data_IF_214785593591
#
_entry.id   IF_214785593591
#
_cell.length_a   1.000
_cell.length_b   1.000
_cell.length_c   1.000
_cell.angle_alpha   90.00
_cell.angle_beta   90.00
_cell.angle_gamma   90.00
#
_symmetry.space_group_name_H-M   'P 1'
#
loop_
_entity.id
_entity.type
_entity.pdbx_description
1 polymer ?
#
# COMPACT_ATOMS: atom_id res chain seq x y z
N UNK A 1 -9.03 17.05 -17.34
CA UNK A 1 -8.09 15.19 -17.50
C UNK A 1 -8.33 14.69 -19.14
N UNK A 2 -9.30 14.92 -20.01
CA UNK A 2 -9.36 14.29 -21.00
C UNK A 2 -9.07 15.38 -21.95
N UNK A 3 -8.67 16.78 -21.67
CA UNK A 3 -7.44 17.18 -22.59
C UNK A 3 -6.26 16.77 -22.56
N UNK A 4 -5.77 16.32 -21.96
CA UNK A 4 -4.46 15.37 -22.02
C UNK A 4 -4.55 14.24 -23.03
N UNK A 5 -5.01 13.67 -23.30
CA UNK A 5 -5.41 12.45 -24.13
C UNK A 5 -5.76 12.71 -25.28
N UNK A 6 -6.31 13.99 -25.69
CA UNK A 6 -7.01 14.13 -27.19
C UNK A 6 -5.51 14.44 -27.93
N UNK A 7 -4.51 14.51 -28.04
CA UNK A 7 -3.57 14.36 -28.62
C UNK A 7 -2.71 12.97 -28.76
N UNK A 8 -3.39 12.19 -28.41
CA UNK A 8 -2.47 10.51 -28.14
C UNK A 8 -3.89 9.55 -28.35
N UNK A 9 -5.28 9.99 -28.86
CA UNK A 9 -6.10 9.45 -28.66
C UNK A 9 -6.11 7.99 -29.52
N UNK A 10 -5.92 8.03 -30.72
CA UNK A 10 -5.24 7.25 -31.59
C UNK A 10 -4.11 6.28 -30.64
N UNK A 11 -3.07 6.19 -29.97
CA UNK A 11 -2.40 5.06 -30.02
C UNK A 11 -3.17 4.40 -28.10
N UNK A 12 -3.68 5.38 -27.41
CA UNK A 12 -4.50 4.91 -25.98
C UNK A 12 -5.70 4.08 -27.01
N UNK A 13 -6.61 3.96 -27.62
CA UNK A 13 -7.42 3.05 -28.67
C UNK A 13 -6.84 2.14 -28.80
N UNK A 14 -5.35 1.91 -29.48
CA UNK A 14 -5.12 0.84 -30.26
C UNK A 14 -4.99 -0.10 -29.00
N UNK A 15 -4.78 -0.12 -27.49
CA UNK A 15 -4.46 -0.61 -26.69
C UNK A 15 -5.33 -1.45 -25.81
N UNK A 16 -7.20 -0.87 -26.21
CA UNK A 16 -8.00 -1.08 -25.69
C UNK A 16 -8.40 -2.74 -26.41
N UNK A 17 -9.07 -3.42 -25.35
CA UNK A 17 -9.55 -4.68 -25.18
C UNK A 17 -10.84 -5.36 -24.23
N UNK A 18 -11.76 -5.28 -24.90
CA UNK A 18 -13.00 -6.04 -24.28
C UNK A 18 -12.82 -7.37 -23.58
N UNK A 19 -13.81 -7.79 -22.96
CA UNK A 19 -13.97 -8.68 -22.21
C UNK A 19 -13.73 -10.34 -23.27
N UNK A 20 -14.18 -10.31 -24.42
CA UNK A 20 -13.94 -11.54 -25.11
C UNK A 20 -12.11 -10.95 -26.10
N UNK A 21 -11.28 -10.43 -26.12
CA UNK A 21 -10.31 -9.88 -26.10
C UNK A 21 -9.99 -9.24 -27.81
N UNK A 22 -11.53 -8.95 -27.86
CA UNK A 22 -11.66 -8.08 -29.06
C UNK A 22 -10.69 -6.74 -29.02
N UNK A 23 -9.93 -5.96 -30.15
CA UNK A 23 -9.18 -5.01 -29.88
C UNK A 23 -10.14 -3.65 -30.32
N UNK A 24 -10.11 -3.11 -29.88
CA UNK A 24 -10.35 -1.43 -29.89
C UNK A 24 -10.57 -1.28 -31.75
N UNK A 25 -11.58 -0.97 -32.89
CA UNK A 25 -11.03 -0.03 -33.92
C UNK A 25 -11.84 0.94 -34.22
N UNK A 26 -11.74 1.89 -35.14
CA UNK A 26 -12.51 3.03 -35.74
C UNK A 26 -13.08 2.59 -36.11
N UNK A 27 -15.03 3.37 -35.77
CA UNK A 27 -15.78 2.79 -36.32
C UNK A 27 -16.20 1.33 -36.21
N UNK A 28 -15.96 0.39 -35.28
CA UNK A 28 -16.15 -0.57 -34.28
C UNK A 28 -17.62 -0.27 -33.86
N UNK A 29 -18.57 -1.05 -34.16
CA UNK A 29 -19.63 -1.09 -33.71
C UNK A 29 -19.65 -1.67 -31.86
N UNK A 30 -20.05 -0.94 -31.44
CA UNK A 30 -20.21 -1.12 -30.02
C UNK A 30 -21.52 -1.61 -29.28
N UNK A 31 -21.48 -2.93 -28.53
CA UNK A 31 -22.70 -3.59 -27.89
C UNK A 31 -22.23 -3.76 -26.01
N UNK A 32 -23.45 -4.07 -25.74
CA UNK A 32 -23.83 -4.16 -24.41
C UNK A 32 -23.74 -5.29 -23.75
N UNK A 33 -24.45 -6.35 -24.60
CA UNK A 33 -24.54 -7.64 -23.42
C UNK A 33 -24.01 -8.94 -24.38
N UNK A 34 -23.51 -9.52 -24.29
CA UNK A 34 -22.81 -10.56 -24.71
C UNK A 34 -24.09 -11.56 -25.90
N UNK A 35 -25.77 -11.33 -25.69
CA UNK A 35 -26.16 -11.89 -26.68
C UNK A 35 -26.44 -11.16 -28.21
N UNK A 36 -25.88 -9.83 -27.55
CA UNK A 36 -25.90 -9.12 -29.46
C UNK A 36 -24.09 -9.31 -29.73
N UNK A 37 -23.06 -9.78 -28.89
CA UNK A 37 -21.93 -10.60 -29.60
C UNK A 37 -22.02 -11.74 -30.53
N UNK A 38 -23.12 -12.34 -30.17
CA UNK A 38 -23.37 -13.90 -30.44
C UNK A 38 -24.50 -13.62 -31.68
N UNK A 39 -25.19 -12.58 -31.48
CA UNK A 39 -25.65 -11.92 -33.11
C UNK A 39 -25.35 -11.69 -34.30
N UNK A 40 -24.42 -10.52 -33.55
CA UNK A 40 -23.02 -10.27 -34.81
C UNK A 40 -22.19 -11.00 -35.41
N UNK A 41 -21.94 -12.30 -34.58
CA UNK A 41 -20.89 -13.32 -34.78
C UNK A 41 -21.64 -14.63 -36.05
N UNK A 42 -23.17 -14.44 -35.71
CA UNK A 42 -23.97 -15.08 -36.65
C UNK A 42 -24.14 -14.28 -38.17
N UNK A 43 -23.88 -13.28 -38.17
CA UNK A 43 -23.81 -12.14 -39.23
C UNK A 43 -22.77 -12.25 -39.59
N UNK A 44 -21.89 -12.44 -39.22
CA UNK A 44 -20.08 -12.76 -39.95
C UNK A 44 -19.42 -11.37 -39.13
N UNK A 45 -20.03 -10.25 -38.15
CA UNK A 45 -19.62 -8.85 -37.80
C UNK A 45 -18.79 -9.53 -36.72
N UNK A 46 -17.75 -8.48 -36.63
CA UNK A 46 -16.79 -8.47 -35.51
C UNK A 46 -17.54 -7.09 -34.57
N UNK A 47 -17.62 -7.02 -33.44
CA UNK A 47 -18.08 -5.83 -32.64
C UNK A 47 -17.41 -6.08 -31.64
N UNK A 48 -17.35 -4.49 -30.53
CA UNK A 48 -16.75 -4.22 -29.87
C UNK A 48 -17.69 -4.32 -28.64
N UNK A 49 -17.08 -5.25 -27.01
CA UNK A 49 -18.10 -5.14 -26.04
C UNK A 49 -18.30 -4.21 -25.00
N UNK A 50 -19.08 -3.03 -24.26
CA UNK A 50 -18.71 -2.60 -23.50
C UNK A 50 -20.02 -2.73 -22.73
N UNK A 51 -19.69 -3.99 -21.95
CA UNK A 51 -20.60 -4.56 -20.58
C UNK A 51 -21.79 -3.62 -19.88
N UNK A 52 -22.80 -3.21 -20.01
CA UNK A 52 -23.48 -2.41 -19.13
C UNK A 52 -23.41 -3.10 -17.98
N UNK A 53 -23.01 -2.66 -16.63
CA UNK A 53 -23.65 -3.82 -15.44
C UNK A 53 -24.55 -3.20 -14.68
N UNK A 54 -25.37 -2.14 -15.35
CA UNK A 54 -26.63 -1.58 -14.99
C UNK A 54 -26.79 -0.90 -13.76
N UNK A 55 -25.44 -0.56 -13.06
CA UNK A 55 -25.72 -0.34 -11.92
C UNK A 55 -25.28 1.32 -11.77
N UNK A 56 -26.41 2.11 -11.88
CA UNK A 56 -26.17 3.71 -12.02
C UNK A 56 -26.98 3.96 -10.45
N UNK A 57 -26.40 4.64 -9.23
CA UNK A 57 -26.75 4.70 -7.55
C UNK A 57 -26.77 6.15 -8.07
N UNK A 58 -27.59 6.30 -7.22
CA UNK A 58 -27.68 7.85 -7.45
C UNK A 58 -26.99 8.77 -8.17
N UNK A 59 -26.61 9.04 -8.98
CA UNK A 59 -25.70 10.20 -9.86
C UNK A 59 -24.62 10.16 -8.68
N UNK A 60 -23.87 9.00 -8.64
CA UNK A 60 -22.28 8.81 -8.39
C UNK A 60 -21.85 7.07 -9.24
N UNK A 61 -21.45 7.64 -9.55
CA UNK A 61 -20.44 6.31 -10.29
C UNK A 61 -20.33 5.68 -9.11
N UNK A 62 -21.29 3.93 -9.27
CA UNK A 62 -20.40 2.89 -8.60
C UNK A 62 -20.07 2.29 -9.52
N UNK A 63 -18.41 1.61 -9.27
CA UNK A 63 -17.92 0.55 -10.52
C UNK A 63 -18.27 -0.05 -11.55
N UNK A 64 -19.37 0.84 -12.39
CA UNK A 64 -19.65 0.21 -13.60
C UNK A 64 -18.66 0.45 -14.36
N UNK A 65 -17.67 -0.39 -14.29
CA UNK A 65 -16.46 -0.59 -15.06
C UNK A 65 -16.97 -1.60 -16.19
N UNK A 66 -17.18 -0.54 -17.50
CA UNK A 66 -16.98 -1.10 -18.47
C UNK A 66 -15.86 -2.23 -19.02
N UNK A 67 -15.90 -3.53 -18.27
CA UNK A 67 -15.28 -4.02 -18.93
C UNK A 67 -14.16 -4.13 -19.98
N UNK A 68 -13.62 -2.99 -20.34
CA UNK A 68 -12.49 -2.51 -21.38
C UNK A 68 -11.30 -2.65 -20.56
N UNK A 69 -10.50 -3.45 -21.57
CA UNK A 69 -8.79 -3.60 -20.46
C UNK A 69 -7.60 -2.85 -21.25
N UNK A 70 -6.98 -2.11 -20.49
CA UNK A 70 -5.51 -1.96 -21.05
C UNK A 70 -4.89 -2.93 -21.51
N UNK A 71 -4.30 -2.87 -22.50
CA UNK A 71 -2.90 -4.26 -22.79
C UNK A 71 -1.82 -3.71 -23.44
N UNK A 72 -0.63 -3.62 -23.09
CA UNK A 72 0.01 -3.32 -23.24
C UNK A 72 1.81 -4.27 -23.14
N UNK A 73 2.83 -3.73 -24.11
CA UNK A 73 4.30 -4.90 -23.51
C UNK A 73 4.30 -4.32 -21.77
N UNK A 74 4.62 -2.96 -21.44
CA UNK A 74 5.40 -2.39 -20.43
C UNK A 74 4.10 -2.66 -19.21
N UNK A 75 2.37 -2.63 -19.38
CA UNK A 75 1.79 -2.80 -18.54
C UNK A 75 1.64 -4.71 -18.10
N UNK A 76 2.21 -5.33 -19.56
CA UNK A 76 2.06 -6.99 -19.03
C UNK A 76 3.33 -7.18 -18.65
N UNK A 77 4.62 -6.45 -19.11
CA UNK A 77 5.71 -6.76 -17.69
C UNK A 77 5.49 -6.62 -16.30
N UNK A 78 4.56 -4.88 -15.83
CA UNK A 78 4.58 -5.02 -14.49
C UNK A 78 3.36 -5.78 -13.66
N UNK A 79 2.75 -5.76 -14.33
CA UNK A 79 1.45 -6.68 -14.17
C UNK A 79 0.79 -8.33 -14.13
N UNK A 80 2.35 -8.55 -14.62
CA UNK A 80 2.46 -10.10 -15.00
C UNK A 80 0.96 -11.07 -15.38
N UNK A 81 0.62 -11.90 -14.16
CA UNK A 81 -0.76 -12.28 -14.83
C UNK A 81 -1.50 -11.89 -13.58
N UNK A 82 -1.43 -10.97 -12.89
CA UNK A 82 -2.35 -10.03 -12.15
C UNK A 82 -3.56 -10.73 -12.01
N UNK A 83 -4.30 -10.23 -13.27
CA UNK A 83 -5.71 -10.40 -13.65
C UNK A 83 -6.26 -9.23 -12.92
N UNK A 84 -5.92 -7.96 -12.80
CA UNK A 84 -6.42 -6.81 -11.84
C UNK A 84 -8.15 -6.38 -12.57
N UNK A 85 -8.78 -6.94 -13.38
CA UNK A 85 -9.71 -6.27 -14.43
C UNK A 85 -10.97 -7.47 -13.46
N UNK A 86 -12.31 -6.65 -13.20
CA UNK A 86 -13.51 -7.55 -12.66
C UNK A 86 -13.49 -8.68 -12.55
N UNK A 87 -13.38 -9.09 -14.00
CA UNK A 87 -13.65 -10.45 -14.29
C UNK A 87 -12.57 -11.13 -14.20
N UNK A 88 -11.51 -10.79 -13.96
CA UNK A 88 -10.07 -11.54 -13.50
C UNK A 88 -9.48 -11.53 -15.60
N UNK A 89 -9.42 -10.72 -16.13
CA UNK A 89 -8.86 -10.37 -17.10
C UNK A 89 -7.62 -9.77 -17.24
N UNK A 90 -6.39 -10.41 -17.60
CA UNK A 90 -5.30 -9.18 -17.77
C UNK A 90 -4.97 -8.54 -18.65
N UNK A 91 -5.04 -7.32 -17.84
CA UNK A 91 -4.98 -5.69 -18.27
C UNK A 91 -5.08 -4.83 -16.86
N UNK A 92 -5.45 -3.67 -17.42
CA UNK A 92 -5.38 -2.64 -16.41
C UNK A 92 -6.92 -2.04 -16.69
N UNK A 93 -8.28 -2.24 -15.49
CA UNK A 93 -9.25 -2.08 -16.12
C UNK A 93 -9.38 -0.28 -16.08
N UNK A 94 -10.19 0.08 -17.54
CA UNK A 94 -10.59 1.12 -17.58
C UNK A 94 -12.10 1.33 -17.62
N UNK A 95 -12.21 2.63 -16.91
CA UNK A 95 -14.00 3.21 -17.19
C UNK A 95 -14.02 3.38 -18.47
N UNK A 96 -15.29 2.45 -18.71
CA UNK A 96 -15.63 2.51 -20.41
C UNK A 96 -17.42 3.05 -20.06
N UNK A 97 -17.55 3.58 -19.54
CA UNK A 97 -18.96 3.70 -19.35
C UNK A 97 -19.12 4.60 -18.44
N UNK A 98 -20.24 5.67 -18.81
CA UNK A 98 -20.82 7.25 -17.66
C UNK A 98 -22.26 7.42 -18.52
N UNK A 99 -22.98 6.56 -17.82
CA UNK A 99 -24.51 6.56 -17.80
C UNK A 99 -24.81 6.61 -18.93
N UNK A 100 -24.84 7.85 -19.89
CA UNK A 100 -25.82 7.58 -21.71
C UNK A 100 -23.87 8.05 -22.40
N UNK A 101 -23.31 8.19 -21.40
CA UNK A 101 -21.56 8.79 -22.64
C UNK A 101 -20.95 7.87 -22.49
N UNK A 102 -20.44 7.05 -23.16
CA UNK A 102 -19.51 6.13 -23.08
C UNK A 102 -18.12 7.25 -22.95
N UNK A 103 -17.23 6.87 -22.11
CA UNK A 103 -16.02 7.64 -21.68
C UNK A 103 -14.80 6.60 -20.83
N UNK A 104 -14.07 6.64 -21.87
CA UNK A 104 -12.65 5.68 -21.46
C UNK A 104 -11.52 6.45 -21.13
N UNK A 105 -11.46 7.40 -20.50
CA UNK A 105 -10.27 8.17 -20.15
C UNK A 105 -9.89 7.96 -18.81
N UNK A 106 -10.67 7.21 -17.87
CA UNK A 106 -9.59 6.88 -16.59
C UNK A 106 -9.64 5.17 -16.32
N UNK A 107 -8.81 5.26 -16.22
CA UNK A 107 -8.00 3.84 -15.15
C UNK A 107 -9.31 3.38 -13.72
N UNK A 108 -9.41 2.18 -13.65
CA UNK A 108 -10.19 1.78 -12.52
C UNK A 108 -9.27 0.62 -11.68
N UNK A 109 -8.22 1.54 -10.90
CA UNK A 109 -7.10 0.95 -10.05
C UNK A 109 -7.57 1.43 -8.72
N UNK A 110 -7.37 0.69 -7.32
CA UNK A 110 -7.96 1.46 -6.34
C UNK A 110 -6.30 2.23 -6.12
N UNK A 111 -6.66 3.50 -5.34
CA UNK A 111 -5.70 4.12 -4.72
C UNK A 111 -4.80 4.94 -6.36
N UNK A 112 -5.45 4.93 -6.96
CA UNK A 112 -4.62 4.89 -8.46
C UNK A 112 -4.81 6.86 -8.87
N UNK A 113 -4.46 7.47 -8.58
CA UNK A 113 -4.93 8.96 -9.36
C UNK A 113 -5.34 8.75 -10.61
N UNK A 114 -5.17 8.62 -11.82
CA UNK A 114 -6.01 8.25 -12.61
C UNK A 114 -7.30 7.63 -12.93
N UNK A 115 -7.61 7.37 -11.41
CA UNK A 115 -9.27 6.06 -11.30
C UNK A 115 -10.07 7.41 -11.13
N UNK A 116 -11.21 7.10 -11.42
CA UNK A 116 -12.86 7.67 -10.70
C UNK A 116 -12.97 7.13 -9.04
N UNK A 117 -12.13 6.35 -8.70
CA UNK A 117 -12.90 5.90 -7.43
C UNK A 117 -13.09 7.03 -6.18
N UNK A 118 -14.17 7.12 -5.99
CA UNK A 118 -14.81 7.92 -4.71
C UNK A 118 -13.97 7.72 -3.32
N UNK A 119 -13.01 7.04 -3.30
CA UNK A 119 -12.54 6.31 -1.76
C UNK A 119 -11.13 6.00 -2.27
N UNK A 120 -10.63 7.07 -2.87
CA UNK A 120 -9.30 7.09 -2.68
C UNK A 120 -8.23 7.97 -2.02
N UNK A 121 -8.22 6.89 -0.23
CA UNK A 121 -7.10 6.93 0.09
C UNK A 121 -5.72 7.20 -0.57
N UNK A 122 -5.10 8.02 -0.10
CA UNK A 122 -3.43 8.22 -0.14
C UNK A 122 -2.64 7.86 -1.69
N UNK A 123 -3.82 8.89 -3.00
CA UNK A 123 -3.64 8.75 -4.29
C UNK A 123 -1.94 8.92 -4.75
N UNK A 124 -1.58 8.26 -5.62
CA UNK A 124 -0.68 8.22 -6.50
C UNK A 124 -0.61 7.63 -7.74
N UNK A 125 0.42 7.75 -8.47
CA UNK A 125 0.83 7.31 -9.53
C UNK A 125 1.07 6.10 -9.66
N UNK A 126 0.97 5.14 -9.73
CA UNK A 126 1.34 3.03 -9.70
C UNK A 126 2.42 3.11 -10.67
N UNK A 127 2.98 1.87 -10.46
CA UNK A 127 4.06 1.81 -11.67
C UNK A 127 3.31 1.11 -13.25
N UNK A 128 1.93 0.91 -12.58
CA UNK A 128 1.34 0.37 -13.60
C UNK A 128 0.88 0.92 -15.17
N UNK A 129 0.25 2.12 -14.27
CA UNK A 129 0.02 3.80 -15.02
C UNK A 129 1.57 4.45 -15.57
N UNK A 130 2.53 4.10 -14.66
CA UNK A 130 3.60 4.83 -15.53
C UNK A 130 3.91 3.46 -16.85
N UNK A 131 3.42 2.58 -16.97
CA UNK A 131 3.84 1.73 -17.78
C UNK A 131 2.60 1.72 -18.88
N UNK A 132 1.48 2.29 -18.49
CA UNK A 132 0.99 2.53 -19.67
C UNK A 132 1.30 3.96 -20.34
N UNK A 133 1.79 4.62 -19.84
CA UNK A 133 1.89 5.90 -20.80
C UNK A 133 3.06 5.82 -21.00
N UNK A 134 3.91 4.66 -20.88
CA UNK A 134 5.13 4.01 -22.04
C UNK A 134 4.48 3.39 -23.46
N UNK A 135 3.28 2.62 -23.14
CA UNK A 135 3.02 1.91 -24.09
C UNK A 135 2.40 2.87 -24.74
N UNK A 136 2.05 4.10 -24.84
CA UNK A 136 1.24 4.67 -25.32
C UNK A 136 2.07 5.88 -26.27
N UNK A 137 3.61 5.48 -25.87
CA UNK A 137 4.99 6.07 -26.57
C UNK A 137 5.25 7.64 -25.81
N UNK A 138 5.30 7.37 -24.17
CA UNK A 138 6.02 8.50 -23.47
C UNK A 138 7.42 7.43 -22.91
N UNK A 139 8.55 8.48 -23.16
CA UNK A 139 10.08 7.91 -23.26
C UNK A 139 10.50 8.44 -21.43
N UNK A 140 10.40 7.36 -20.95
CA UNK A 140 11.14 8.24 -19.20
C UNK A 140 11.33 6.31 -18.76
N UNK A 141 12.28 6.36 -17.75
CA UNK A 141 12.44 5.31 -16.95
C UNK A 141 11.84 4.95 -16.00
N UNK A 142 10.64 4.02 -15.82
CA UNK A 142 9.88 4.25 -14.80
C UNK A 142 10.50 3.22 -13.73
N UNK A 143 11.43 3.08 -13.63
CA UNK A 143 11.97 2.44 -12.56
C UNK A 143 13.08 2.94 -11.73
N UNK A 144 13.39 4.39 -12.33
CA UNK A 144 13.37 5.53 -10.87
C UNK A 144 12.49 5.73 -10.32
N UNK A 145 11.30 5.62 -10.27
CA UNK A 145 10.24 5.86 -9.52
C UNK A 145 9.82 4.49 -8.38
N UNK A 146 9.82 3.65 -9.86
CA UNK A 146 9.45 1.65 -8.79
C UNK A 146 10.63 0.82 -9.14
N UNK A 147 10.85 0.09 -7.88
CA UNK A 147 11.94 -0.79 -8.17
C UNK A 147 11.06 -2.16 -8.80
N UNK A 148 10.35 -2.63 -7.87
CA UNK A 148 8.93 -3.52 -7.53
C UNK A 148 7.75 -3.62 -7.30
N UNK A 149 6.77 -3.64 -8.00
CA UNK A 149 5.68 -3.90 -7.99
C UNK A 149 5.06 -5.02 -7.84
N UNK A 150 4.34 -5.68 -7.10
CA UNK A 150 3.30 -6.59 -6.92
C UNK A 150 1.88 -6.66 -7.08
N UNK A 151 1.60 -6.64 -8.09
CA UNK A 151 -0.08 -6.80 -8.73
C UNK A 151 -0.78 -8.30 -8.63
N UNK A 152 0.17 -9.12 -8.41
CA UNK A 152 -0.34 -10.67 -8.41
C UNK A 152 -0.70 -10.77 -7.03
N UNK A 153 -1.98 -11.30 -6.29
CA UNK A 153 -2.51 -12.11 -5.69
C UNK A 153 -1.92 -13.62 -5.43
N UNK A 154 -1.85 -13.70 -4.09
CA UNK A 154 -1.59 -15.05 -3.99
C UNK A 154 -0.19 -15.47 -3.63
N UNK A 155 0.91 -14.93 -3.81
CA UNK A 155 2.12 -15.29 -4.13
C UNK A 155 2.58 -15.54 -2.72
N UNK A 156 2.96 -16.53 -2.32
CA UNK A 156 3.41 -17.37 -0.95
C UNK A 156 5.02 -17.25 -0.78
N UNK A 157 5.59 -16.87 -1.51
CA UNK A 157 7.11 -16.71 -1.56
C UNK A 157 7.67 -15.91 -2.64
N UNK A 158 7.17 -14.96 -2.72
CA UNK A 158 7.67 -13.91 -3.40
C UNK A 158 9.21 -13.24 -2.56
N UNK A 159 10.25 -13.22 -3.73
CA UNK A 159 11.81 -12.56 -3.17
C UNK A 159 11.82 -11.83 -4.10
N UNK A 160 12.38 -10.36 -3.43
CA UNK A 160 13.56 -9.38 -4.23
C UNK A 160 14.35 -9.82 -4.99
N UNK A 161 15.17 -9.76 -6.31
CA UNK A 161 16.00 -10.60 -7.06
C UNK A 161 17.02 -9.00 -7.16
N UNK A 162 16.74 -7.81 -6.74
CA UNK A 162 17.45 -6.94 -6.83
C UNK A 162 17.19 -5.72 -6.01
N UNK A 163 18.09 -4.96 -5.38
CA UNK A 163 17.74 -3.70 -5.17
C UNK A 163 17.44 -2.05 -5.27
N UNK A 164 17.05 -1.48 -4.97
CA UNK A 164 16.64 -0.15 -5.31
C UNK A 164 17.50 0.69 -5.21
N UNK A 165 18.61 1.54 -6.00
CA UNK A 165 19.49 2.25 -6.18
C UNK A 165 19.42 3.53 -7.00
N UNK A 166 19.66 4.21 -7.07
CA UNK A 166 20.00 5.49 -8.31
C UNK A 166 20.37 4.56 -9.63
N UNK A 167 19.69 4.87 -10.68
CA UNK A 167 19.89 4.61 -12.14
C UNK A 167 20.72 5.35 -12.76
N UNK A 168 21.59 4.59 -13.79
CA UNK A 168 21.82 5.77 -14.97
C UNK A 168 22.05 4.08 -16.97
N UNK A 169 21.54 4.94 -16.97
CA UNK A 169 21.33 4.34 -18.54
C UNK A 169 20.55 2.52 -18.70
N UNK A 170 19.40 2.67 -17.81
CA UNK A 170 18.73 1.84 -17.64
C UNK A 170 19.48 1.09 -16.36
N UNK A 171 20.69 0.79 -16.12
CA UNK A 171 21.24 0.42 -14.87
C UNK A 171 21.22 0.82 -13.48
N UNK A 172 21.37 -0.28 -12.63
CA UNK A 172 20.98 0.10 -11.03
C UNK A 172 22.55 0.26 -10.86
N UNK A 173 23.00 1.33 -9.90
CA UNK A 173 23.94 1.96 -9.53
C UNK A 173 24.10 1.34 -7.88
N UNK A 174 24.50 0.29 -7.78
CA UNK A 174 24.44 -0.68 -6.87
C UNK A 174 25.45 0.08 -5.17
N UNK A 175 24.58 0.70 -4.32
CA UNK A 175 25.12 1.32 -2.99
C UNK A 175 24.95 2.65 -3.35
N UNK A 176 24.19 3.25 -4.55
CA UNK A 176 24.28 4.59 -4.61
C UNK A 176 22.47 5.35 -4.41
N UNK A 177 22.43 6.25 -3.65
CA UNK A 177 20.94 6.40 -3.01
C UNK A 177 20.12 7.27 -4.85
N UNK A 178 19.02 6.36 -4.76
CA UNK A 178 17.80 7.10 -5.46
C UNK A 178 17.63 8.77 -5.73
N UNK A 179 18.02 9.52 -6.14
CA UNK A 179 17.36 10.58 -5.33
C UNK A 179 15.64 10.87 -6.15
N UNK A 180 15.21 10.04 -6.59
CA UNK A 180 13.96 10.66 -7.40
C UNK A 180 12.71 10.76 -6.19
N UNK A 181 11.82 11.95 -6.33
CA UNK A 181 11.01 12.61 -5.19
C UNK A 181 9.88 11.67 -5.88
N UNK A 182 9.25 11.25 -4.66
CA UNK A 182 7.68 10.03 -4.36
C UNK A 182 8.06 8.98 -4.63
N UNK A 183 9.35 8.47 -5.07
CA UNK A 183 9.46 7.35 -5.56
C UNK A 183 9.11 5.70 -4.18
N UNK A 184 8.60 4.90 -4.77
CA UNK A 184 8.31 3.90 -3.99
C UNK A 184 8.79 2.53 -4.89
N UNK A 185 10.07 1.89 -3.60
CA UNK A 185 11.08 1.13 -4.07
C UNK A 185 10.19 -0.15 -4.31
N UNK A 186 9.45 -0.51 -3.62
CA UNK A 186 8.83 -1.83 -3.06
C UNK A 186 7.17 -1.13 -3.03
N UNK A 187 6.44 -1.79 -4.06
CA UNK A 187 4.91 -1.64 -4.01
C UNK A 187 4.14 -2.87 -4.27
N UNK A 188 3.51 -3.12 -3.24
CA UNK A 188 2.66 -4.52 -2.75
C UNK A 188 1.32 -3.88 -2.97
N UNK A 189 0.58 -4.21 -3.84
CA UNK A 189 -0.87 -3.83 -4.50
C UNK A 189 -1.57 -4.97 -3.91
N UNK A 190 -1.38 -5.89 -4.03
CA UNK A 190 -2.58 -7.00 -4.34
C UNK A 190 -3.00 -7.29 -2.56
N UNK A 191 -3.53 -8.79 -2.65
CA UNK A 191 -3.73 -9.30 -1.71
C UNK A 191 -2.86 -10.72 -1.18
N UNK A 192 -3.11 -11.49 -0.43
CA UNK A 192 -2.79 -12.64 0.66
C UNK A 192 -1.37 -12.80 -0.20
N UNK A 193 -0.18 -12.07 0.50
CA UNK A 193 1.12 -12.05 -0.45
C UNK A 193 2.14 -12.42 0.56
N UNK A 194 3.15 -13.58 0.86
CA UNK A 194 4.50 -13.46 1.76
C UNK A 194 5.71 -12.81 0.81
N UNK A 195 5.71 -12.13 1.06
CA UNK A 195 6.39 -10.59 0.33
C UNK A 195 8.37 -11.45 1.24
N UNK A 196 9.30 -11.54 1.09
CA UNK A 196 10.59 -10.90 1.20
C UNK A 196 11.12 -9.97 0.93
N UNK A 197 11.57 -9.15 1.07
CA UNK A 197 12.92 -7.71 0.80
C UNK A 197 13.98 -8.25 1.49
N UNK A 198 14.86 -9.10 0.47
CA UNK A 198 16.08 -9.27 0.63
C UNK A 198 17.45 -8.35 0.40
N UNK A 199 16.90 -7.33 -0.37
CA UNK A 199 18.54 -6.61 -1.36
C UNK A 199 17.92 -5.33 -0.61
N UNK A 200 18.82 -4.29 -0.73
CA UNK A 200 19.33 -3.25 -0.28
C UNK A 200 18.03 -1.88 -1.05
N UNK A 201 17.41 -1.16 -0.26
CA UNK A 201 16.50 -0.04 -0.83
C UNK A 201 17.45 1.21 -0.22
N UNK A 202 18.15 2.05 -1.30
CA UNK A 202 18.70 3.26 -0.58
C UNK A 202 17.71 4.46 -1.75
N UNK A 203 16.71 4.83 -0.77
CA UNK A 203 16.41 6.30 -1.25
C UNK A 203 17.15 7.61 -0.97
N UNK A 204 17.53 8.73 -1.45
CA UNK A 204 17.38 10.21 -1.16
C UNK A 204 16.14 11.12 -1.48
N UNK A 205 15.17 10.42 -2.15
CA UNK A 205 14.13 11.52 -2.50
C UNK A 205 13.08 12.02 -1.29
N UNK A 206 12.51 13.45 -1.89
CA UNK A 206 11.67 13.86 -0.74
C UNK A 206 10.28 12.78 -1.32
N UNK A 207 9.68 12.73 0.06
CA UNK A 207 8.05 11.82 0.23
C UNK A 207 8.61 10.73 -0.50
N UNK A 208 10.00 9.82 -0.17
CA UNK A 208 10.03 8.57 -1.36
C UNK A 208 9.52 7.22 0.22
N UNK A 209 8.96 6.79 -0.36
CA UNK A 209 8.38 5.28 0.27
C UNK A 209 9.63 4.34 -0.24
N UNK A 210 10.19 3.56 1.06
CA UNK A 210 11.05 2.72 0.62
C UNK A 210 10.42 1.29 0.67
N UNK A 211 9.24 1.07 1.42
CA UNK A 211 8.53 -0.21 0.87
C UNK A 211 7.23 0.72 1.38
N UNK A 212 6.01 0.02 0.07
CA UNK A 212 4.52 0.80 0.20
C UNK A 212 3.54 -0.73 0.61
N UNK A 213 2.36 -0.76 1.62
CA UNK A 213 1.69 -1.96 1.40
C UNK A 213 0.64 -1.64 1.04
N UNK A 214 -0.47 -1.88 0.50
CA UNK A 214 -1.97 -1.57 -0.23
C UNK A 214 -2.79 -3.33 -0.21
N UNK A 215 -3.29 -3.33 -0.26
CA UNK A 215 -4.65 -5.15 -0.28
C UNK A 215 -4.76 -5.09 1.22
N UNK A 216 -4.73 -6.54 1.13
CA UNK A 216 -5.17 -7.13 2.40
C UNK A 216 -4.57 -8.28 2.60
N UNK A 217 -4.26 -8.83 3.90
CA UNK A 217 -3.72 -9.51 4.83
C UNK A 217 -1.88 -10.33 3.69
N UNK A 218 -1.13 -8.82 3.46
CA UNK A 218 0.14 -9.38 3.17
C UNK A 218 0.64 -9.90 4.42
N UNK A 219 2.28 -10.10 4.45
CA UNK A 219 2.56 -10.73 5.06
C UNK A 219 4.09 -9.86 4.16
N UNK A 220 4.36 -8.81 5.30
CA UNK A 220 6.29 -8.53 4.59
C UNK A 220 7.06 -9.38 5.85
N UNK A 221 8.22 -9.28 4.87
CA UNK A 221 9.55 -10.05 5.61
C UNK A 221 10.45 -9.56 5.34
N UNK A 222 11.13 -8.18 5.83
CA UNK A 222 12.41 -7.91 6.08
C UNK A 222 13.64 -8.58 6.42
N UNK A 223 14.10 -8.98 5.30
CA UNK A 223 15.55 -10.33 5.46
C UNK A 223 16.39 -9.02 6.93
N UNK A 224 17.84 -10.41 7.13
CA UNK A 224 18.44 -9.66 7.95
C UNK A 224 19.67 -9.39 6.89
N UNK A 225 20.53 -8.20 7.39
CA UNK A 225 21.47 -7.73 6.54
C UNK A 225 20.62 -6.35 5.78
N UNK A 226 19.49 -6.38 5.62
CA UNK A 226 18.48 -5.88 4.70
C UNK A 226 18.39 -4.44 5.11
N UNK A 227 18.94 -3.27 4.01
CA UNK A 227 18.60 -1.69 4.40
C UNK A 227 17.58 -1.51 3.48
N UNK A 228 17.04 -0.90 4.41
CA UNK A 228 15.82 0.23 3.55
C UNK A 228 15.90 1.77 4.62
N UNK A 229 16.18 2.36 3.45
CA UNK A 229 16.70 3.84 4.05
C UNK A 229 16.13 4.29 3.20
N UNK A 230 15.80 5.34 3.81
CA UNK A 230 15.31 6.71 2.92
C UNK A 230 15.58 7.67 3.70
N UNK A 231 16.37 8.78 3.14
CA UNK A 231 17.08 10.07 3.32
C UNK A 231 16.75 11.11 2.83
N UNK A 232 15.57 11.29 2.27
CA UNK A 232 14.64 12.64 2.08
C UNK A 232 13.72 12.97 2.38
N UNK A 233 13.58 14.30 2.78
CA UNK A 233 12.85 14.83 4.02
C UNK A 233 11.46 14.54 3.56
N UNK A 234 10.44 14.28 4.62
CA UNK A 234 9.22 13.48 4.61
C UNK A 234 9.14 11.95 4.15
N UNK A 235 10.12 11.55 3.96
CA UNK A 235 9.90 10.34 3.71
C UNK A 235 9.92 9.08 4.73
N UNK A 236 9.11 7.86 4.16
CA UNK A 236 8.42 6.58 5.52
C UNK A 236 9.79 5.39 4.19
N UNK A 237 10.53 4.64 5.56
CA UNK A 237 10.84 3.47 5.27
C UNK A 237 10.10 2.43 4.68
N UNK A 238 9.01 2.13 5.77
CA UNK A 238 8.01 1.53 5.78
C UNK A 238 6.64 2.45 5.65
N UNK A 239 5.86 2.56 4.67
CA UNK A 239 4.96 3.16 4.63
C UNK A 239 3.12 1.68 4.42
N UNK A 240 2.33 1.86 5.66
CA UNK A 240 1.10 0.66 4.99
C UNK A 240 0.02 1.69 4.89
N UNK A 241 -0.13 1.51 4.03
CA UNK A 241 -1.55 2.76 3.62
C UNK A 241 -2.81 2.06 3.33
N UNK A 242 -2.70 0.30 2.88
CA UNK A 242 -4.55 0.26 2.56
C UNK A 242 -4.66 -0.91 3.19
N UNK A 243 -5.90 -1.32 3.33
CA UNK A 243 -6.56 -2.73 3.67
C UNK A 243 -6.59 -2.81 4.96
N UNK A 244 -6.01 -4.55 5.05
CA UNK A 244 -6.26 -5.03 6.81
C UNK A 244 -5.19 -6.02 6.62
N UNK A 245 -5.00 -6.84 8.12
CA UNK A 245 -4.82 -7.44 8.41
C UNK A 245 -3.30 -7.81 8.11
N UNK A 246 -2.32 -6.96 7.85
CA UNK A 246 -1.09 -7.12 7.38
C UNK A 246 -0.44 -7.24 8.63
N UNK A 247 1.07 -8.76 8.25
CA UNK A 247 1.30 -8.94 8.89
C UNK A 247 3.27 -8.42 8.79
N UNK A 248 4.10 -7.96 9.41
CA UNK A 248 5.19 -7.42 9.05
C UNK A 248 6.09 -8.08 10.24
N UNK A 249 7.21 -9.25 9.05
CA UNK A 249 8.60 -9.47 10.44
C UNK A 249 9.45 -8.38 9.30
N UNK A 250 10.00 -7.80 10.60
CA UNK A 250 11.38 -6.87 10.74
C UNK A 250 12.33 -7.13 11.12
N UNK A 251 13.56 -8.21 10.18
CA UNK A 251 14.48 -8.37 10.49
C UNK A 251 16.22 -7.73 10.05
N UNK A 252 15.86 -6.80 9.42
CA UNK A 252 16.65 -5.72 8.80
C UNK A 252 16.69 -4.05 9.54
N UNK A 253 17.13 -3.55 8.66
CA UNK A 253 17.13 -1.98 8.58
C UNK A 253 15.95 -1.30 8.42
N UNK A 254 15.45 -0.68 8.96
CA UNK A 254 14.47 0.02 8.44
C UNK A 254 14.93 2.05 9.11
N UNK A 255 15.20 3.15 7.89
CA UNK A 255 15.57 4.07 8.75
C UNK A 255 15.28 5.04 7.42
N UNK A 256 14.54 6.42 8.43
CA UNK A 256 13.91 7.73 7.74
C UNK A 256 14.46 8.78 8.48
N UNK A 257 15.63 9.11 8.00
CA UNK A 257 16.60 10.82 8.72
C UNK A 257 16.27 11.85 8.00
N UNK A 258 16.00 12.00 7.10
CA UNK A 258 15.52 13.19 6.38
C UNK A 258 14.36 14.12 7.51
N UNK A 259 14.32 15.47 6.85
CA UNK A 259 13.25 16.06 8.29
C UNK A 259 12.09 15.40 8.21
N UNK A 260 11.47 14.93 9.10
CA UNK A 260 10.28 14.38 8.97
C UNK A 260 10.02 12.84 8.82
N UNK A 261 10.97 12.15 8.57
CA UNK A 261 11.38 11.14 8.37
C UNK A 261 11.06 10.16 9.13
N UNK A 262 9.54 9.37 8.62
CA UNK A 262 9.26 8.25 10.01
C UNK A 262 9.62 6.27 8.98
N UNK A 263 10.34 5.85 10.33
CA UNK A 263 10.76 4.52 9.51
C UNK A 263 9.38 3.76 9.67
N UNK A 264 8.25 3.78 10.56
CA UNK A 264 7.45 2.87 10.36
C UNK A 264 6.01 3.50 9.98
N UNK A 265 5.46 4.16 8.83
CA UNK A 265 4.30 4.69 8.90
C UNK A 265 3.08 4.16 8.95
N UNK A 266 2.00 3.88 9.55
CA UNK A 266 1.07 3.56 9.04
C UNK A 266 -0.33 4.15 9.27
N UNK A 267 -0.72 4.66 8.35
CA UNK A 267 -1.36 5.74 7.66
C UNK A 267 -2.25 5.03 6.79
N UNK A 268 -3.68 4.99 6.83
CA UNK A 268 -4.59 4.79 5.54
C UNK A 268 -4.81 6.19 4.34
N UNK A 269 -3.89 7.22 5.12
CA UNK A 269 -4.52 8.46 4.26
C UNK A 269 -5.97 9.20 4.16
N UNK A 270 -5.94 10.79 3.39
CA UNK A 270 -7.17 11.22 3.45
C UNK A 270 -8.16 11.18 2.02
N UNK A 271 -9.04 10.96 1.85
CA UNK A 271 -9.95 11.21 1.00
C UNK A 271 -9.54 12.69 0.47
N UNK A 272 -8.20 12.86 -0.77
CA UNK A 272 -8.17 13.68 -0.78
C UNK A 272 -9.18 14.70 -1.93
N UNK A 273 -9.81 13.71 -2.36
CA UNK A 273 -11.05 14.39 -3.31
C UNK A 273 -12.09 14.83 -2.92
N UNK A 274 -12.26 14.77 -1.96
CA UNK A 274 -13.17 15.22 -1.19
C UNK A 274 -14.77 15.62 -1.52
N UNK A 275 -15.11 14.42 -2.16
CA UNK A 275 -16.68 13.52 -2.72
C UNK A 275 -17.03 12.85 -2.04
N UNK A 276 -16.54 11.62 -1.14
CA UNK A 276 -16.48 10.65 -0.95
C UNK A 276 -16.49 11.03 0.78
N UNK A 277 -17.23 9.69 1.54
CA UNK A 277 -16.82 9.94 2.80
C UNK A 277 -15.38 8.94 3.17
N UNK A 278 -14.30 9.53 4.07
CA UNK A 278 -13.51 9.27 4.45
C UNK A 278 -13.47 7.34 4.93
N UNK A 279 -12.74 6.72 4.14
CA UNK A 279 -12.28 5.26 5.12
C UNK A 279 -11.45 5.11 5.56
N UNK A 280 -12.13 5.41 6.89
CA UNK A 280 -11.27 5.10 7.99
C UNK A 280 -10.48 3.12 8.11
N UNK A 281 -9.69 3.27 7.93
CA UNK A 281 -8.95 1.54 7.62
C UNK A 281 -8.97 0.94 9.01
N UNK A 282 -9.55 -0.21 8.85
CA UNK A 282 -9.58 -1.02 9.95
C UNK A 282 -11.00 -0.83 11.12
N UNK A 283 -12.07 -1.03 10.58
CA UNK A 283 -13.06 -0.91 11.62
C UNK A 283 -14.11 0.27 11.17
N UNK A 284 -13.69 1.26 10.69
CA UNK A 284 -14.40 2.47 10.25
C UNK A 284 -14.72 2.68 8.93
N UNK A 285 -15.61 2.87 8.10
CA UNK A 285 -15.91 3.19 7.13
C UNK A 285 -17.35 3.69 7.43
N UNK A 286 -17.38 5.10 6.82
CA UNK A 286 -18.89 5.60 6.84
C UNK A 286 -19.12 6.26 5.32
N UNK A 287 -19.58 5.40 5.16
CA UNK A 287 -20.66 6.16 3.24
C UNK A 287 -22.03 6.97 4.15
N UNK A 288 -21.81 7.94 3.42
CA UNK A 288 -23.37 8.74 3.18
C UNK A 288 -24.09 8.54 2.04
N UNK A 289 -25.22 7.74 2.57
CA UNK A 289 -25.70 7.58 1.75
C UNK A 289 -26.02 6.18 1.61
N UNK A 290 -26.89 5.79 0.37
CA UNK A 290 -27.38 4.41 -0.06
C UNK A 290 -25.95 3.76 -0.19
N UNK A 291 -24.89 3.51 -0.26
CA UNK A 291 -24.08 2.85 -1.02
C UNK A 291 -23.33 1.99 0.09
N UNK A 292 -23.67 1.16 0.63
CA UNK A 292 -23.38 0.36 1.75
C UNK A 292 -22.95 -0.68 1.28
N UNK A 293 -23.48 -0.81 0.24
CA UNK A 293 -23.38 -2.31 -1.06
C UNK A 293 -21.98 -2.31 -1.33
N UNK A 294 -21.44 -0.89 -1.56
CA UNK A 294 -19.94 -0.72 -2.12
C UNK A 294 -19.02 -1.38 -1.57
N UNK A 295 -19.26 -0.88 -0.32
CA UNK A 295 -18.14 -1.29 0.90
C UNK A 295 -17.99 -2.41 0.92
N UNK A 296 -19.38 -3.31 1.27
CA UNK A 296 -18.75 -4.76 1.39
C UNK A 296 -18.27 -5.46 0.33
N UNK A 297 -17.80 -5.03 -0.95
CA UNK A 297 -16.65 -5.71 -1.94
C UNK A 297 -15.88 -5.38 -1.54
N UNK A 298 -14.50 -4.49 -0.22
CA UNK A 298 -14.07 -3.90 0.20
C UNK A 298 -13.70 -4.84 1.32
N UNK A 299 -14.85 -5.34 2.18
CA UNK A 299 -14.59 -5.41 3.46
C UNK A 299 -13.52 -5.15 3.96
N UNK A 300 -13.17 -4.21 4.42
CA UNK A 300 -12.04 -3.60 5.23
C UNK A 300 -12.12 -3.23 6.58
N UNK A 301 -13.50 -3.84 7.20
CA UNK A 301 -13.73 -3.68 8.41
C UNK A 301 -12.39 -4.97 8.98
N UNK A 302 -11.92 -4.00 10.05
CA UNK A 302 -10.66 -5.19 11.18
C UNK A 302 -9.87 -4.38 11.16
N UNK A 303 -8.74 -4.67 11.91
CA UNK A 303 -7.31 -4.00 11.66
C UNK A 303 -6.22 -3.79 10.89
N UNK A 304 -5.68 -3.24 11.08
CA UNK A 304 -4.79 -2.27 9.41
C UNK A 304 -3.33 -3.38 9.20
N UNK A 305 -2.93 -3.31 10.61
CA UNK A 305 -1.89 -3.89 10.86
C UNK A 305 -2.09 -4.94 11.92
N UNK A 306 -2.00 -6.81 12.04
CA UNK A 306 -2.33 -7.49 12.85
C UNK A 306 -0.84 -7.81 13.51
N UNK A 307 -0.05 -7.89 12.95
CA UNK A 307 1.46 -7.95 14.17
C UNK A 307 1.99 -7.13 13.40
N UNK A 308 3.20 -6.35 13.85
CA UNK A 308 4.21 -5.51 13.69
C UNK A 308 5.28 -6.31 14.46
N UNK A 309 6.06 -7.12 14.08
CA UNK A 309 7.30 -7.74 14.83
C UNK A 309 8.79 -7.52 14.61
N UNK A 310 9.13 -6.37 15.25
CA UNK A 310 10.96 -6.00 15.23
C UNK A 310 11.55 -6.97 15.94
N UNK A 311 12.02 -7.79 15.44
CA UNK A 311 13.13 -8.95 15.53
C UNK A 311 14.28 -8.80 16.24
N UNK A 312 14.71 -9.46 17.09
CA UNK A 312 16.03 -9.57 17.47
C UNK A 312 17.14 -8.88 16.31
N UNK A 313 17.89 -7.96 16.70
CA UNK A 313 18.84 -7.30 15.93
C UNK A 313 18.64 -6.52 14.37
N UNK A 314 16.55 -6.52 14.52
CA UNK A 314 16.67 -5.35 13.77
C UNK A 314 16.72 -3.82 14.52
N UNK A 315 16.67 -2.76 13.20
CA UNK A 315 17.07 -1.65 13.27
C UNK A 315 15.76 -1.17 12.67
N UNK A 316 15.21 -0.01 13.63
CA UNK A 316 14.23 0.88 13.25
C UNK A 316 14.37 2.53 13.89
N UNK A 317 14.76 3.49 12.60
CA UNK A 317 15.18 4.90 12.89
C UNK A 317 14.57 5.37 12.35
N UNK A 318 13.88 6.96 12.82
CA UNK A 318 12.90 7.50 12.41
C UNK A 318 13.04 9.21 12.83
N UNK A 319 13.35 10.40 12.00
CA UNK A 319 13.86 10.94 12.61
C UNK A 319 12.77 11.69 13.36
N UNK A 320 11.30 11.83 12.84
CA UNK A 320 10.28 12.75 13.41
C UNK A 320 9.85 10.93 14.40
N UNK A 321 9.62 9.87 13.91
CA UNK A 321 9.17 8.44 14.45
C UNK A 321 10.02 7.33 14.24
N UNK A 322 10.02 6.31 14.73
CA UNK A 322 10.37 5.11 14.65
C UNK A 322 9.36 4.12 14.03
N UNK A 323 8.00 4.58 14.74
CA UNK A 323 6.82 3.72 14.59
C UNK A 323 5.44 5.20 14.57
N UNK A 324 4.81 5.47 13.67
CA UNK A 324 3.61 6.42 13.81
C UNK A 324 2.42 5.58 13.21
N UNK A 325 1.23 5.60 14.01
CA UNK A 325 -0.25 5.40 13.74
C UNK A 325 -0.93 6.61 13.87
N UNK A 326 -1.55 6.69 12.11
CA UNK A 326 -2.35 7.89 12.68
C UNK A 326 -3.70 7.97 12.62
N UNK A 327 -4.52 8.68 13.05
CA UNK A 327 -5.87 8.44 13.92
C UNK A 327 -6.92 7.77 12.83
N UNK A 328 -6.52 7.98 11.76
CA UNK A 328 -7.36 6.48 10.97
C UNK A 328 -7.29 5.28 10.45
N UNK A 329 -5.74 4.85 11.59
CA UNK A 329 -5.16 3.34 11.29
C UNK A 329 -5.60 2.74 12.50
N UNK A 330 -5.98 1.37 13.02
CA UNK A 330 -5.70 0.35 13.87
C UNK A 330 -4.78 -0.52 13.69
N UNK A 331 -4.29 -0.75 14.79
CA UNK A 331 -2.57 -1.99 14.97
C UNK A 331 -3.07 -2.48 16.15
N UNK A 332 -3.08 -3.58 15.73
CA UNK A 332 -3.73 -5.29 17.03
C UNK A 332 -2.06 -5.18 18.00
N UNK A 333 -1.16 -5.27 17.59
CA UNK A 333 -0.13 -5.71 18.14
C UNK A 333 1.29 -5.13 17.60
N UNK A 334 2.27 -4.53 18.50
CA UNK A 334 3.47 -4.24 18.29
C UNK A 334 4.47 -5.29 18.96
N UNK A 335 4.91 -6.48 18.26
CA UNK A 335 6.19 -6.35 19.55
C UNK A 335 7.91 -6.25 19.16
N UNK A 336 8.39 -5.48 19.79
CA UNK A 336 9.22 -5.23 20.04
C UNK A 336 10.55 -6.09 20.81
N UNK A 337 11.19 -7.18 20.00
CA UNK A 337 12.03 -7.85 21.15
C UNK A 337 12.90 -7.38 21.63
N UNK A 338 13.44 -8.38 22.81
CA UNK A 338 14.95 -8.19 22.96
C UNK A 338 16.13 -7.91 21.78
N UNK A 339 16.97 -6.72 22.35
CA UNK A 339 17.90 -6.57 21.24
C UNK A 339 17.81 -5.70 19.66
N UNK A 340 16.22 -5.53 19.93
CA UNK A 340 15.57 -4.93 18.26
C UNK A 340 16.32 -3.46 18.76
N UNK A 341 16.80 -2.56 17.78
CA UNK A 341 17.08 -1.30 18.31
C UNK A 341 15.90 -0.30 17.79
N UNK A 342 15.46 0.28 18.51
CA UNK A 342 14.40 1.58 17.83
C UNK A 342 14.89 2.84 18.72
N UNK A 343 15.17 3.79 17.40
CA UNK A 343 15.53 5.12 17.55
C UNK A 343 14.54 6.25 17.02
N UNK A 344 13.80 7.03 17.94
CA UNK A 344 12.41 7.97 17.40
C UNK A 344 11.29 7.78 17.92
N UNK A 345 10.82 8.48 18.17
CA UNK A 345 9.01 8.28 19.02
C UNK A 345 8.15 7.18 18.28
N UNK A 346 7.63 6.43 19.40
CA UNK A 346 6.96 5.34 19.06
C UNK A 346 5.39 6.54 19.62
N UNK A 347 4.71 6.76 18.13
CA UNK A 347 3.20 7.74 17.92
C UNK A 347 2.22 7.22 17.61
N UNK A 348 1.21 7.04 18.68
CA UNK A 348 -0.15 6.89 17.97
C UNK A 348 -1.38 8.01 17.97
N UNK A 349 -1.66 8.11 17.34
CA UNK A 349 -2.78 9.09 16.89
C UNK A 349 -4.17 8.85 16.85
N UNK A 350 -4.15 7.33 16.85
CA UNK A 350 -5.56 6.49 16.63
C UNK A 350 -6.42 6.73 17.71
N UNK A 351 -7.94 7.23 17.39
CA UNK A 351 -9.13 8.00 18.15
C UNK A 351 -10.30 6.75 18.26
N UNK A 352 -9.81 5.86 19.05
CA UNK A 352 -10.88 4.94 19.93
C UNK A 352 -12.44 6.06 19.63
N UNK A 353 -12.39 7.23 20.23
CA UNK A 353 -13.50 8.08 20.47
C UNK A 353 -14.16 8.72 19.05
N UNK A 354 -13.40 8.25 18.14
CA UNK A 354 -13.89 9.31 17.29
C UNK A 354 -15.69 8.57 16.63
N UNK A 355 -16.28 9.85 15.98
CA UNK A 355 -17.53 9.77 16.18
C UNK A 355 -18.14 8.94 15.35
N UNK A 356 -16.97 8.49 14.11
CA UNK A 356 -17.47 8.02 12.91
C UNK A 356 -17.33 6.65 13.22
N UNK A 357 -17.07 6.25 14.49
CA UNK A 357 -16.48 4.43 14.72
C UNK A 357 -17.97 3.90 15.13
N UNK A 358 -18.69 3.06 14.53
CA UNK A 358 -19.84 2.46 14.90
C UNK A 358 -19.75 2.10 16.64
N UNK A 359 -20.61 2.21 17.41
CA UNK A 359 -20.75 2.81 18.99
C UNK A 359 -20.12 1.01 19.32
N UNK A 360 -20.69 -0.13 18.39
CA UNK A 360 -20.05 -1.00 19.63
C UNK A 360 -18.50 -1.73 19.78
N UNK A 361 -17.85 -0.30 18.49
CA UNK A 361 -15.87 -0.67 19.13
C UNK A 361 -15.19 1.00 19.79
N UNK A 362 -15.98 1.49 20.45
CA UNK A 362 -15.47 2.55 20.51
C UNK A 362 -14.70 2.25 22.10
N UNK A 363 -14.78 1.49 22.70
CA UNK A 363 -14.57 1.02 24.19
C UNK A 363 -12.98 -0.32 24.22
N UNK A 364 -12.73 -0.37 23.13
CA UNK A 364 -11.79 -1.74 22.89
C UNK A 364 -10.88 -1.99 22.10
N UNK A 365 -10.39 -0.94 21.72
CA UNK A 365 -9.08 -0.47 20.83
C UNK A 365 -7.73 -0.01 21.28
N UNK A 366 -7.18 -0.98 21.66
CA UNK A 366 -5.81 -0.87 22.40
C UNK A 366 -4.96 -1.34 21.75
N UNK A 367 -3.31 -0.85 21.42
CA UNK A 367 -2.42 -1.60 20.46
C UNK A 367 -2.04 -1.86 21.58
N UNK A 368 -1.79 -3.42 21.68
CA UNK A 368 -0.45 -4.32 22.54
C UNK A 368 0.29 -3.94 22.46
N UNK A 369 1.34 -3.04 22.85
CA UNK A 369 3.02 -2.47 22.62
C UNK A 369 4.04 -3.27 23.60
N UNK A 370 4.34 -4.28 23.10
CA UNK A 370 4.97 -5.88 23.95
C UNK A 370 6.22 -5.46 23.59
N UNK A 371 7.36 -5.32 24.97
CA UNK A 371 8.82 -5.13 24.85
C UNK A 371 9.22 -6.34 25.26
N UNK A 372 10.49 -6.22 24.99
CA UNK A 372 11.05 -8.19 25.70
C UNK A 372 10.67 -9.70 24.72
N UNK A 373 9.57 -8.84 24.21
CA UNK A 373 8.79 -10.64 23.39
C UNK A 373 10.16 -11.56 23.09
N UNK A 374 9.26 -12.84 22.73
CA UNK A 374 10.57 -14.15 22.81
C UNK A 374 11.28 -13.94 21.29
N UNK A 375 12.06 -13.83 21.09
CA UNK A 375 13.26 -13.69 19.80
C UNK A 375 13.15 -15.24 19.58
N UNK A 376 13.23 -15.64 18.16
CA UNK A 376 13.71 -17.19 17.73
C UNK A 376 15.04 -17.34 17.65
N UNK A 377 15.87 -15.96 17.79
CA UNK A 377 17.43 -15.89 17.87
C UNK A 377 18.08 -16.54 19.14
N UNK A 378 18.75 -17.39 18.92
CA UNK A 378 19.21 -17.85 20.52
C UNK A 378 20.55 -16.58 20.70
N UNK A 379 20.32 -16.80 22.21
CA UNK A 379 21.66 -15.88 22.87
C UNK A 379 22.97 -15.70 22.24
N UNK A 380 23.76 -17.09 21.57
CA UNK A 380 24.03 -17.36 21.45
C UNK A 380 24.89 -16.88 19.78
N UNK A 381 23.91 -16.50 19.21
CA UNK A 381 24.08 -15.81 17.78
C UNK A 381 24.14 -14.19 18.14
N UNK A 382 23.39 -13.81 19.14
CA UNK A 382 23.70 -12.55 19.48
C UNK A 382 24.60 -11.77 20.32
N UNK A 383 25.56 -13.17 20.59
CA UNK A 383 26.83 -12.36 21.45
C UNK A 383 27.83 -12.07 20.61
N UNK A 384 27.51 -12.39 19.07
CA UNK A 384 28.42 -12.01 17.98
C UNK A 384 28.41 -10.34 17.26
N UNK A 385 26.90 -9.86 17.88
CA UNK A 385 26.60 -8.64 17.56
C UNK A 385 26.31 -8.21 18.55
N UNK A 386 26.90 -6.25 18.53
CA UNK A 386 26.64 -5.58 19.51
C UNK A 386 25.96 -5.47 20.60
N UNK A 387 26.61 -5.79 21.82
CA UNK A 387 25.46 -6.28 22.81
C UNK A 387 24.66 -5.04 23.44
N UNK A 388 24.34 -4.29 22.91
CA UNK A 388 23.61 -3.13 23.41
C UNK A 388 22.17 -3.24 23.00
N UNK A 389 21.15 -3.51 24.14
CA UNK A 389 19.41 -3.46 23.56
C UNK A 389 19.12 -1.73 24.24
N UNK A 390 18.81 -1.21 23.09
CA UNK A 390 18.61 0.07 23.51
C UNK A 390 16.82 0.31 22.89
N UNK A 391 16.22 0.61 23.34
CA UNK A 391 15.04 1.53 23.34
C UNK A 391 14.80 3.28 23.34
N UNK A 392 15.40 4.09 22.15
CA UNK A 392 15.60 5.00 22.41
C UNK A 392 14.31 6.09 21.85
N UNK A 393 13.05 6.03 22.57
CA UNK A 393 11.73 6.24 22.30
C UNK A 393 10.94 7.01 22.88
N UNK A 394 9.86 8.26 22.68
CA UNK A 394 8.82 8.69 23.78
C UNK A 394 7.74 8.40 22.99
N UNK A 395 7.24 7.17 24.15
CA UNK A 395 5.64 6.73 23.66
C UNK A 395 4.79 7.92 24.01
N UNK A 396 4.01 8.16 22.64
CA UNK A 396 2.99 9.43 22.47
C UNK A 396 1.79 9.11 22.09
N UNK A 397 0.72 9.47 23.04
CA UNK A 397 -0.61 8.47 22.30
C UNK A 397 -0.70 7.88 23.52
N UNK A 398 -0.44 7.10 24.80
CA UNK A 398 0.05 6.59 25.72
C UNK A 398 -1.79 5.53 25.95
N UNK A 399 -2.89 6.65 26.02
CA UNK A 399 -3.96 5.81 26.15
C UNK A 399 -4.39 4.99 25.00
N UNK A 400 -3.86 4.83 23.96
CA UNK A 400 -3.93 3.67 22.92
C UNK A 400 -3.06 2.49 22.88
N UNK A 401 -2.15 2.68 23.69
CA UNK A 401 -1.28 1.42 23.96
C UNK A 401 -1.65 0.67 25.56
N UNK A 402 -1.39 -0.50 25.20
CA UNK A 402 -1.55 -1.38 26.44
C UNK A 402 -0.21 -2.38 26.43
N UNK A 403 1.25 -1.52 27.72
CA UNK A 403 2.18 -1.67 27.22
C UNK A 403 2.30 -2.88 28.43
N UNK A 404 2.96 -3.86 27.67
CA UNK A 404 3.76 -5.05 28.42
C UNK A 404 4.89 -5.12 28.22
N UNK A 405 6.00 -5.75 28.85
CA UNK A 405 7.19 -5.84 29.31
C UNK A 405 7.49 -7.49 30.19
N UNK A 406 8.52 -8.58 28.71
CA UNK A 406 8.73 -9.35 29.13
C UNK A 406 9.84 -9.74 29.83
N UNK A 407 11.09 -8.81 30.26
CA UNK A 407 12.25 -8.47 30.24
C UNK A 407 12.48 -6.81 30.94
N UNK A 408 13.76 -6.99 31.45
CA UNK A 408 14.17 -5.63 32.07
C UNK A 408 14.71 -4.80 30.81
N UNK A 409 13.72 -4.05 31.30
CA UNK A 409 13.40 -2.72 30.02
C UNK A 409 13.77 -1.43 30.11
N UNK A 410 15.04 -1.14 29.82
CA UNK A 410 16.04 0.35 30.10
C UNK A 410 15.23 1.32 28.68
N UNK A 411 13.95 2.50 29.21
CA UNK A 411 13.24 3.10 28.03
C UNK A 411 14.08 4.43 28.74
N UNK A 412 14.84 4.80 27.35
CA UNK A 412 15.42 6.09 27.13
C UNK A 412 14.47 7.25 26.69
N UNK A 413 13.53 7.87 27.25
CA UNK A 413 12.64 9.09 27.21
C UNK A 413 11.60 8.92 27.91
N UNK A 414 10.63 9.66 27.74
CA UNK A 414 9.00 9.98 28.78
C UNK A 414 8.34 8.83 27.94
N UNK A 415 8.40 7.91 28.85
CA UNK A 415 7.19 6.67 28.61
C UNK A 415 5.70 7.07 29.83
N UNK A 416 4.58 6.76 29.69
CA UNK A 416 3.41 6.59 30.44
C UNK A 416 2.59 5.36 30.40
N UNK A 417 2.60 5.00 31.53
CA UNK A 417 2.18 3.52 31.18
C UNK A 417 0.58 3.86 31.65
N UNK A 418 -0.50 2.96 31.05
CA UNK A 418 -1.74 3.13 31.31
C UNK A 418 -2.21 2.14 31.78
N UNK A 419 -1.58 0.86 31.20
CA UNK A 419 -2.11 -0.55 31.86
C UNK A 419 -0.94 -1.13 31.96
N UNK A 420 -0.26 -1.72 32.83
CA UNK A 420 0.97 -2.64 32.61
C UNK A 420 0.63 -4.02 33.11
N UNK A 421 0.59 -4.99 32.21
CA UNK A 421 0.63 -6.55 32.66
C UNK A 421 1.75 -6.68 32.63
N UNK A 422 2.82 -6.67 33.95
CA UNK A 422 3.84 -6.43 34.02
C UNK A 422 4.79 -7.79 34.69
N UNK A 423 5.43 -8.97 34.29
CA UNK A 423 6.53 -9.54 34.83
C UNK A 423 7.79 -8.77 35.07
N UNK A 424 8.35 -7.97 34.43
CA UNK A 424 9.41 -7.20 34.75
C UNK A 424 9.37 -6.17 35.56
N UNK A 425 10.66 -5.75 35.87
CA UNK A 425 10.94 -4.02 36.48
C UNK A 425 11.01 -3.02 34.93
N UNK A 426 10.20 -2.12 35.38
CA UNK A 426 10.34 -1.08 34.30
C UNK A 426 11.82 -0.13 34.98
N UNK A 427 13.19 0.41 34.16
CA UNK A 427 13.35 1.41 34.95
C UNK A 427 12.86 2.79 34.13
N UNK A 428 12.42 3.68 34.06
CA UNK A 428 12.29 5.01 33.54
C UNK A 428 13.37 6.10 33.75
N UNK A 429 13.95 6.06 32.87
CA UNK A 429 14.88 7.47 32.62
C UNK A 429 14.77 8.65 31.88
N UNK A 430 14.19 9.22 32.90
CA UNK A 430 13.78 10.82 32.24
C UNK A 430 14.90 11.17 31.96
#
# INVERSE_FOLDING_TARGET
MGQCFNGFLNSFSDHLYDLNGVKAQIGMRIVKTQAEVEEAKLKGETVFLVKDDGVYINGSFSNASGNVYFKGENVAEVIKNAKLGYDGVNGIPINAWEGIILDMSHIELDNSLMSHQSWRNYNFYMEAELALLQDIGYNFDRKLYYGDSIYESNLLNWQSDHGYYARKDGKWLIGEYNPTEYGVSLHIYSKNNIATQSHDILSSGVAASGIRIDGSNNQLIIANDTKVYTLGDYSNALLIAYGKDHVIEHNGELKATGKEGIAINIDFGDNTLGNAEEYRGSYIHQMSGNNQDDLAEYNLDGVLVKSLNLNAASSTIGSLASIYIADNAYVNTINIAQWAKVEGDIISNWDPNNEKLANQYKDSFYTDLNFGSDSSLSRAAFNALDNTWSVKANVLGYDNFKMNANENLNLQGSAFVYDLNNKAHFSLLG
#
